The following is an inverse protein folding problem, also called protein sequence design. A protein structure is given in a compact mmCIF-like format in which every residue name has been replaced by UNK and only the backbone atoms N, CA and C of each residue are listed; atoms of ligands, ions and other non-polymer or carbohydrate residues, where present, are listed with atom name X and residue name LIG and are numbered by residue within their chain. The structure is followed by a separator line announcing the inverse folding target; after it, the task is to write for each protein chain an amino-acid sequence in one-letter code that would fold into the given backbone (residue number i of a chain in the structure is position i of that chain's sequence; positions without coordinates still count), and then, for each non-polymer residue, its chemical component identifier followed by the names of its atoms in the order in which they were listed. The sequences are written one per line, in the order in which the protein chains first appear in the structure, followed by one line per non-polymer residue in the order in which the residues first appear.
data_IF_289830771191
#
_entry.id   IF_289830771191
#
_cell.length_a   1.000
_cell.length_b   1.000
_cell.length_c   1.000
_cell.angle_alpha   90.00
_cell.angle_beta   90.00
_cell.angle_gamma   90.00
#
_symmetry.space_group_name_H-M   'P 1'
#
loop_
_entity.id
_entity.type
_entity.pdbx_description
1 polymer ?
#
# COMPACT_ATOMS: atom_id res chain seq x y z
N UNK A 1 -25.47 23.75 1.59
CA UNK A 1 -24.08 23.26 1.47
C UNK A 1 -23.68 22.61 1.88
N UNK A 2 -22.17 21.77 1.50
CA UNK A 2 -22.08 20.32 2.11
C UNK A 2 -20.87 21.06 2.79
N UNK A 3 -20.46 20.66 4.03
CA UNK A 3 -19.52 20.58 5.10
C UNK A 3 -18.08 20.49 4.40
N UNK A 4 -16.86 21.28 4.70
CA UNK A 4 -15.51 21.12 4.04
C UNK A 4 -14.79 20.52 4.90
N UNK A 5 -14.06 19.63 4.33
CA UNK A 5 -13.31 19.33 5.15
C UNK A 5 -11.94 19.49 4.84
N UNK A 6 -11.79 20.16 6.33
CA UNK A 6 -10.20 20.66 6.38
C UNK A 6 -9.38 19.82 6.24
N UNK A 7 -7.78 19.35 5.12
CA UNK A 7 -6.95 18.25 5.34
C UNK A 7 -6.08 18.81 5.67
N UNK A 8 -5.20 18.13 7.27
CA UNK A 8 -4.36 18.67 7.53
C UNK A 8 -2.96 18.93 7.17
N UNK A 9 -1.73 19.16 7.92
CA UNK A 9 -0.68 19.22 7.55
C UNK A 9 0.07 17.64 7.38
N UNK A 10 -0.50 16.76 7.99
CA UNK A 10 0.49 14.99 7.86
C UNK A 10 -0.80 14.48 6.49
N UNK A 11 -1.15 14.95 5.71
CA UNK A 11 -0.85 14.48 3.96
C UNK A 11 0.11 15.18 3.15
N UNK A 12 0.63 14.09 3.03
CA UNK A 12 1.73 14.30 1.81
C UNK A 12 1.48 13.94 0.20
N UNK A 13 1.92 14.93 -0.84
CA UNK A 13 2.14 15.03 -2.22
C UNK A 13 2.86 13.84 -2.42
N UNK A 14 2.34 12.98 -3.46
CA UNK A 14 3.30 11.53 -4.43
C UNK A 14 4.60 12.64 -5.11
N UNK A 15 5.67 12.09 -5.30
CA UNK A 15 6.24 12.86 -6.33
C UNK A 15 5.14 13.13 -8.14
N UNK A 16 4.25 12.63 -8.38
CA UNK A 16 3.78 13.12 -9.45
C UNK A 16 1.97 13.66 -9.09
N UNK A 17 1.91 14.32 -7.94
CA UNK A 17 1.10 14.75 -7.83
C UNK A 17 1.25 16.16 -8.86
N UNK A 18 1.85 17.12 -8.98
CA UNK A 18 1.34 17.58 -9.79
C UNK A 18 1.45 17.69 -10.70
N UNK A 19 2.17 16.37 -11.42
CA UNK A 19 1.69 15.85 -12.63
C UNK A 19 -0.18 15.29 -12.78
N UNK A 20 -0.82 14.96 -11.98
CA UNK A 20 -2.39 14.39 -11.92
C UNK A 20 -2.71 15.72 -11.62
N UNK A 21 -2.61 16.73 -11.20
CA UNK A 21 -2.74 18.23 -11.55
C UNK A 21 -2.71 18.63 -12.58
N UNK A 22 -1.64 18.54 -13.28
CA UNK A 22 -1.88 19.31 -14.72
C UNK A 22 -2.58 18.56 -15.68
N UNK A 23 -3.01 17.30 -15.67
CA UNK A 23 -3.56 16.62 -16.19
C UNK A 23 -4.94 16.00 -15.95
N UNK A 24 -5.43 17.53 -15.10
CA UNK A 24 -6.76 17.51 -14.74
C UNK A 24 -7.80 16.87 -13.66
N UNK A 25 -7.21 16.27 -12.60
CA UNK A 25 -7.57 15.42 -11.63
C UNK A 25 -8.73 16.62 -11.30
N UNK A 26 -9.98 15.94 -10.76
CA UNK A 26 -10.91 16.03 -9.90
C UNK A 26 -11.04 16.24 -8.46
N UNK A 27 -10.39 15.02 -8.32
CA UNK A 27 -11.27 14.87 -6.88
C UNK A 27 -9.68 13.64 -6.62
N UNK A 28 -9.47 13.97 -4.81
CA UNK A 28 -8.40 13.25 -4.16
C UNK A 28 -9.08 12.81 -3.26
N UNK A 29 -8.41 11.34 -2.69
CA UNK A 29 -8.72 11.07 -1.66
C UNK A 29 -7.49 10.82 -0.44
N UNK A 30 -7.69 10.27 0.28
CA UNK A 30 -6.15 10.16 1.00
C UNK A 30 -5.90 8.79 1.33
N UNK A 31 -4.76 8.34 1.38
CA UNK A 31 -4.30 6.44 1.25
C UNK A 31 -2.77 6.94 1.81
N UNK A 32 -2.41 5.81 3.28
CA UNK A 32 -1.12 6.07 3.81
C UNK A 32 -1.32 7.84 3.92
N UNK A 33 -1.94 8.35 4.27
CA UNK A 33 -0.95 9.67 4.62
C UNK A 33 -1.11 10.56 3.33
N UNK A 34 -1.43 9.91 2.13
CA UNK A 34 -0.84 10.92 0.81
C UNK A 34 -2.10 11.17 0.01
N UNK A 35 -1.94 12.47 -0.68
CA UNK A 35 -2.73 13.07 -1.89
C UNK A 35 -2.86 11.25 -2.93
N UNK A 36 -4.34 10.68 -2.78
CA UNK A 36 -4.09 9.31 -4.12
C UNK A 36 -5.35 10.15 -4.90
N UNK A 37 -5.11 10.26 -6.17
CA UNK A 37 -6.22 10.95 -7.19
C UNK A 37 -7.07 9.86 -7.44
N UNK A 38 -8.36 10.09 -7.19
CA UNK A 38 -9.64 9.35 -7.08
C UNK A 38 -9.91 9.41 -8.64
N UNK A 39 -10.14 10.21 -9.53
CA UNK A 39 -10.92 11.02 -10.52
C UNK A 39 -10.59 11.82 -10.84
N UNK A 40 -10.93 12.12 -12.52
CA UNK A 40 -10.87 12.93 -13.42
C UNK A 40 -11.84 13.68 -14.25
N UNK A 41 -12.90 13.05 -13.41
CA UNK A 41 -14.37 13.62 -13.48
C UNK A 41 -15.73 12.86 -14.79
N UNK A 42 -14.96 11.86 -15.26
CA UNK A 42 -15.97 10.91 -16.20
C UNK A 42 -15.56 9.72 -15.65
N UNK A 43 -16.25 9.09 -14.90
CA UNK A 43 -15.89 7.63 -14.07
C UNK A 43 -16.69 6.60 -15.27
N UNK A 44 -17.40 6.70 -15.94
CA UNK A 44 -17.18 5.67 -17.01
C UNK A 44 -16.44 5.57 -18.54
N UNK A 45 -15.91 6.71 -18.45
CA UNK A 45 -14.64 7.48 -19.19
C UNK A 45 -13.28 6.57 -19.00
N UNK A 46 -13.23 6.55 -17.48
CA UNK A 46 -11.87 6.50 -16.86
C UNK A 46 -12.46 4.69 -16.53
N UNK A 47 -13.51 3.79 -16.55
CA UNK A 47 -13.91 2.54 -16.17
C UNK A 47 -13.44 1.75 -17.50
N UNK A 48 -14.23 2.48 -19.16
CA UNK A 48 -13.84 2.00 -19.94
C UNK A 48 -12.49 1.95 -20.71
N UNK A 49 -11.16 3.27 -20.53
CA UNK A 49 -10.15 3.24 -20.05
C UNK A 49 -9.50 2.21 -19.81
N UNK A 50 -9.83 1.68 -18.54
CA UNK A 50 -9.32 0.88 -17.70
C UNK A 50 -9.59 -0.59 -18.79
N UNK A 51 -10.44 -1.01 -18.75
CA UNK A 51 -11.39 -2.34 -19.65
C UNK A 51 -11.22 -2.46 -20.99
N UNK A 52 -11.09 -1.31 -21.42
CA UNK A 52 -10.83 -1.78 -23.47
C UNK A 52 -9.81 -1.04 -23.64
N UNK A 53 -8.82 0.29 -23.01
CA UNK A 53 -7.71 0.61 -23.39
C UNK A 53 -6.50 0.28 -22.68
N UNK A 54 -5.69 1.74 -22.24
CA UNK A 54 -4.47 1.73 -21.35
C UNK A 54 -5.05 2.57 -19.93
N UNK A 55 -4.93 2.57 -19.00
CA UNK A 55 -4.89 3.42 -17.52
C UNK A 55 -3.79 3.68 -17.31
N UNK A 56 -3.35 4.44 -16.33
CA UNK A 56 -1.79 4.91 -15.94
C UNK A 56 -2.43 5.44 -14.09
N UNK A 57 -1.61 4.69 -13.34
CA UNK A 57 -1.91 5.12 -11.70
C UNK A 57 -0.98 5.46 -11.13
N UNK A 58 -1.24 6.59 -10.20
CA UNK A 58 -0.11 7.23 -9.61
C UNK A 58 -0.54 6.36 -8.06
N UNK A 59 0.41 5.56 -8.06
CA UNK A 59 0.72 4.41 -6.67
C UNK A 59 1.64 4.73 -5.81
N UNK A 60 2.23 6.20 -5.69
CA UNK A 60 3.13 6.79 -5.06
C UNK A 60 2.94 7.12 -3.55
N UNK A 61 0.98 6.81 -3.40
CA UNK A 61 1.02 6.59 -1.83
C UNK A 61 1.09 5.14 -1.09
N UNK A 62 1.74 4.32 -2.37
CA UNK A 62 1.82 2.60 -1.95
C UNK A 62 3.03 2.89 -1.05
N UNK A 63 3.16 2.42 -0.10
CA UNK A 63 4.33 2.49 1.11
C UNK A 63 4.75 1.03 1.04
N UNK A 64 6.47 0.77 1.14
CA UNK A 64 6.98 -0.22 1.69
C UNK A 64 7.23 -0.48 2.96
N UNK A 65 7.21 -1.32 3.57
CA UNK A 65 7.91 -1.63 4.74
C UNK A 65 9.25 -2.76 4.91
N UNK A 66 9.95 -2.47 5.03
CA UNK A 66 11.20 -3.71 4.76
C UNK A 66 11.38 -4.36 6.15
N UNK A 67 11.34 -5.72 5.69
CA UNK A 67 11.62 -6.37 7.15
C UNK A 67 13.18 -7.46 6.26
N UNK A 68 14.24 -7.04 7.01
CA UNK A 68 15.58 -7.29 7.13
C UNK A 68 16.56 -8.25 8.24
N UNK A 69 17.15 -8.71 7.67
CA UNK A 69 18.22 -9.53 8.76
C UNK A 69 18.03 -11.03 7.98
N UNK A 70 19.02 -11.93 9.29
CA UNK A 70 19.10 -13.44 9.29
C UNK A 70 17.34 -14.23 9.36
N UNK A 71 16.86 -13.36 10.08
CA UNK A 71 15.62 -13.41 10.49
C UNK A 71 14.27 -12.85 10.05
N UNK A 72 14.50 -12.47 8.91
CA UNK A 72 13.11 -11.79 8.45
C UNK A 72 12.66 -12.47 7.88
N UNK A 73 12.61 -13.60 7.57
CA UNK A 73 11.43 -14.91 6.95
C UNK A 73 11.09 -14.73 8.18
N UNK A 74 10.93 -15.69 9.47
CA UNK A 74 10.67 -15.80 10.66
C UNK A 74 9.57 -14.79 11.12
N UNK A 75 9.84 -13.35 11.18
CA UNK A 75 9.07 -12.33 11.58
C UNK A 75 8.06 -12.43 10.48
N UNK A 76 8.06 -12.18 9.04
CA UNK A 76 7.53 -12.45 7.88
C UNK A 76 6.31 -13.53 7.78
N UNK A 77 6.88 -14.57 8.21
CA UNK A 77 5.98 -15.91 8.33
C UNK A 77 4.78 -15.61 9.88
N UNK A 78 5.29 -15.19 10.76
CA UNK A 78 4.24 -14.62 11.58
C UNK A 78 3.52 -14.13 11.46
N UNK A 79 3.74 -12.57 10.82
CA UNK A 79 3.15 -11.64 10.69
C UNK A 79 2.20 -12.04 9.94
N UNK A 80 2.06 -12.52 8.53
CA UNK A 80 1.66 -13.51 7.65
C UNK A 80 0.50 -14.51 7.88
N UNK A 81 -0.76 -14.56 7.34
CA UNK A 81 -1.59 -15.51 7.07
C UNK A 81 -1.30 -16.78 6.41
N UNK A 82 -0.55 -16.41 5.19
CA UNK A 82 0.21 -17.38 4.22
C UNK A 82 1.83 -17.17 4.26
N UNK A 83 2.11 -18.53 4.12
CA UNK A 83 3.05 -19.13 3.98
C UNK A 83 4.15 -17.97 2.89
N UNK A 84 4.98 -17.66 3.32
CA UNK A 84 6.17 -17.21 2.62
C UNK A 84 7.84 -17.75 2.43
N UNK A 85 7.99 -19.21 2.96
CA UNK A 85 9.21 -19.76 2.92
C UNK A 85 9.24 -20.24 1.75
N UNK A 86 8.20 -20.87 1.24
CA UNK A 86 7.86 -21.50 -0.27
C UNK A 86 7.91 -20.16 -1.37
N UNK A 87 8.30 -18.81 -0.66
CA UNK A 87 8.34 -17.74 -2.26
C UNK A 87 9.37 -17.42 -2.47
N UNK A 88 9.58 -17.92 -3.81
CA UNK A 88 11.24 -17.85 -4.67
C UNK A 88 11.63 -16.12 -4.34
N UNK A 89 12.73 -15.94 -4.25
CA UNK A 89 13.18 -14.91 -4.79
C UNK A 89 12.71 -13.79 -6.26
N UNK A 90 12.25 -12.48 -6.40
CA UNK A 90 11.81 -12.28 -7.09
C UNK A 90 10.25 -12.08 -7.37
N UNK A 91 9.88 -13.16 -6.35
CA UNK A 91 8.22 -13.69 -6.54
C UNK A 91 7.62 -12.56 -5.62
N UNK A 92 6.26 -12.53 -4.97
CA UNK A 92 5.69 -12.05 -4.28
C UNK A 92 4.36 -12.39 -4.33
N UNK A 93 3.60 -12.39 -2.91
CA UNK A 93 2.49 -12.77 -2.86
C UNK A 93 1.27 -11.96 -1.74
N UNK A 94 -0.19 -12.03 -1.97
CA UNK A 94 -0.93 -11.10 -1.52
C UNK A 94 -0.68 -12.44 0.29
N UNK A 95 -0.16 -11.18 0.98
CA UNK A 95 -0.37 -12.02 2.61
C UNK A 95 -0.88 -11.08 3.89
N UNK A 96 -2.44 -11.33 3.74
CA UNK A 96 -3.34 -11.09 5.06
C UNK A 96 -2.14 -10.72 6.14
N UNK A 97 -2.71 -10.13 6.95
CA UNK A 97 -1.59 -9.54 8.56
C UNK A 97 -3.15 -9.36 9.30
N UNK A 98 -3.32 -10.09 10.22
CA UNK A 98 -4.06 -10.07 11.37
C UNK A 98 -3.57 -9.78 12.76
N UNK A 99 -4.85 -9.29 13.96
CA UNK A 99 -4.22 -9.22 14.86
C UNK A 99 -4.76 -10.53 15.57
N UNK A 100 -3.83 -10.52 17.02
CA UNK A 100 -4.28 -12.07 17.74
C UNK A 100 -5.86 -12.29 17.83
N UNK A 101 -6.85 -11.58 17.49
CA UNK A 101 -7.92 -11.62 17.76
C UNK A 101 -9.02 -12.52 16.02
N UNK A 102 -7.84 -12.10 14.78
CA UNK A 102 -8.05 -12.73 13.40
C UNK A 102 -8.70 -11.52 13.19
N UNK A 103 -8.47 -10.12 13.76
CA UNK A 103 -9.14 -9.12 12.99
C UNK A 103 -8.21 -8.28 11.53
N UNK A 104 -8.51 -8.02 10.39
CA UNK A 104 -7.47 -7.74 9.59
C UNK A 104 -6.66 -6.40 9.73
N UNK A 105 -5.54 -6.27 10.01
CA UNK A 105 -4.59 -5.10 10.18
C UNK A 105 -4.42 -4.36 9.11
N UNK A 106 -3.94 -5.45 7.81
CA UNK A 106 -3.39 -5.19 6.44
C UNK A 106 -3.47 -5.79 5.59
N UNK A 107 -3.75 -5.86 4.03
CA UNK A 107 -3.65 -6.71 3.20
C UNK A 107 -2.77 -6.60 2.15
N UNK A 108 -1.42 -6.48 2.39
CA UNK A 108 -0.43 -5.83 1.73
C UNK A 108 0.03 -7.29 0.57
N UNK A 109 1.12 -7.38 -0.57
CA UNK A 109 1.81 -7.58 -1.26
C UNK A 109 3.18 -8.22 -0.64
N UNK A 110 3.43 -8.93 -0.05
CA UNK A 110 5.02 -8.78 0.21
C UNK A 110 5.53 -9.50 -0.53
N UNK A 111 6.86 -9.20 -1.64
CA UNK A 111 7.70 -9.29 -2.21
C UNK A 111 9.12 -10.29 -1.58
N UNK A 112 9.33 -11.08 -1.69
CA UNK A 112 11.17 -11.57 -1.59
C UNK A 112 12.09 -11.43 -2.22
N UNK A 113 12.30 -10.19 -1.95
CA UNK A 113 13.50 -9.47 -3.11
C UNK A 113 15.01 -10.62 -2.42
N UNK A 114 15.29 -11.86 -1.85
CA UNK A 114 15.85 -12.51 -1.45
C UNK A 114 15.96 -13.11 0.09
N UNK A 115 16.27 -14.26 0.58
CA UNK A 115 15.68 -15.04 2.21
C UNK A 115 16.06 -14.11 2.81
N UNK A 116 16.64 -13.04 3.61
CA UNK A 116 17.45 -12.23 4.41
C UNK A 116 16.49 -10.89 4.21
N UNK A 117 15.50 -10.91 3.16
CA UNK A 117 14.67 -9.23 2.67
C UNK A 117 13.85 -9.06 1.88
N UNK A 118 12.63 -9.07 2.63
CA UNK A 118 11.14 -8.78 2.24
C UNK A 118 10.73 -7.47 2.13
N UNK A 119 10.25 -6.91 0.99
CA UNK A 119 9.34 -6.15 1.31
C UNK A 119 8.10 -6.15 0.85
N UNK A 120 7.03 -5.51 2.39
CA UNK A 120 5.84 -5.52 2.54
C UNK A 120 4.93 -4.26 1.33
N UNK A 121 4.56 -4.16 0.83
CA UNK A 121 3.74 -3.39 0.07
C UNK A 121 2.42 -3.16 0.42
N UNK A 122 2.21 -2.46 1.34
CA UNK A 122 1.21 -2.19 2.04
C UNK A 122 -0.04 -1.22 1.68
N UNK A 123 -1.74 -1.60 2.16
CA UNK A 123 -2.22 -1.42 1.60
C UNK A 123 -2.79 -0.08 3.32
N UNK A 124 -4.29 0.70 2.96
CA UNK A 124 -4.06 1.89 3.47
C UNK A 124 -3.77 1.19 5.30
N UNK A 125 -2.63 2.27 5.69
CA UNK A 125 -2.48 1.73 7.15
C UNK A 125 -1.30 2.25 8.13
N UNK A 126 -0.85 1.30 8.88
CA UNK A 126 0.18 1.46 10.31
C UNK A 126 1.11 0.45 10.54
N UNK A 127 1.38 -0.65 9.43
CA UNK A 127 1.64 -1.98 9.36
C UNK A 127 3.02 -1.88 10.11
N UNK A 128 4.00 -0.62 9.87
CA UNK A 128 4.92 -0.44 10.18
C UNK A 128 5.11 -0.47 11.84
N UNK A 129 3.93 -0.26 12.48
CA UNK A 129 4.44 0.41 14.34
C UNK A 129 4.11 -1.27 14.60
N UNK A 130 3.00 -1.98 13.86
CA UNK A 130 2.59 -3.31 14.10
C UNK A 130 3.94 -4.16 14.24
N UNK A 131 4.26 -3.99 13.22
CA UNK A 131 5.85 -5.33 12.39
C UNK A 131 7.05 -5.14 13.61
N UNK A 132 7.22 -3.83 13.74
CA UNK A 132 8.09 -3.43 15.08
C UNK A 132 7.83 -4.04 16.30
N UNK A 133 6.61 -3.25 16.77
CA UNK A 133 6.17 -4.15 18.00
C UNK A 133 6.28 -5.69 18.02
N UNK A 134 6.00 -6.52 17.28
CA UNK A 134 6.13 -8.05 17.18
C UNK A 134 7.68 -8.31 17.07
N UNK A 135 8.31 -7.25 15.73
CA UNK A 135 9.84 -8.22 15.89
C UNK A 135 10.80 -7.44 17.31
N UNK A 136 10.09 -6.89 17.90
CA UNK A 136 11.15 -6.54 19.51
C UNK A 136 10.92 -7.59 20.44
N UNK A 137 9.75 -8.43 20.26
CA UNK A 137 9.18 -9.44 21.13
C UNK A 137 10.00 -10.85 21.01
#
# INVERSE_FOLDING_TARGET
MSPEVAIGSRVRKSPFYDATVSHGVKQFSVYNHMYMPMSYGDPVAEYEALTQKVAIWDVGCERQVEIAGPDAIELVEYLSTRGMRSCKEGRSRYTPICDYQGMLINDPITLCLNSERYWVSIADGDLLLWAQAIGEE
#
